data_IF_289206698034
#
_entry.id   IF_289206698034
#
_cell.length_a   1.000
_cell.length_b   1.000
_cell.length_c   1.000
_cell.angle_alpha   90.00
_cell.angle_beta   90.00
_cell.angle_gamma   90.00
#
_symmetry.space_group_name_H-M   'P 1'
#
loop_
_entity.id
_entity.type
_entity.pdbx_description
1 polymer ?
#
# COMPACT_ATOMS: atom_id res chain seq x y z
N UNK A 1 4.47 -54.65 -75.22
CA UNK A 1 5.17 -53.57 -74.59
C UNK A 1 4.25 -51.72 -74.21
N UNK A 2 3.17 -52.23 -73.40
CA UNK A 2 3.67 -52.02 -71.96
C UNK A 2 4.44 -50.28 -71.76
N UNK A 3 3.38 -49.26 -71.45
CA UNK A 3 3.63 -48.33 -70.60
C UNK A 3 2.45 -48.00 -69.75
N UNK A 4 2.40 -48.50 -68.57
CA UNK A 4 1.98 -48.68 -67.26
C UNK A 4 1.76 -46.80 -67.05
N UNK A 5 1.02 -46.04 -67.19
CA UNK A 5 1.56 -44.68 -66.49
C UNK A 5 0.69 -44.57 -65.10
N UNK A 6 1.03 -44.78 -64.10
CA UNK A 6 0.77 -44.81 -62.82
C UNK A 6 -0.20 -43.55 -62.41
N UNK A 7 -1.42 -43.60 -62.20
CA UNK A 7 -2.51 -43.37 -61.09
C UNK A 7 -1.44 -42.45 -60.50
N UNK A 8 -1.76 -40.58 -60.52
CA UNK A 8 -1.37 -40.20 -59.60
C UNK A 8 -2.75 -39.52 -58.88
N UNK A 9 -3.17 -40.20 -57.81
CA UNK A 9 -4.28 -40.06 -56.60
C UNK A 9 -4.23 -38.60 -56.55
N UNK A 10 -5.60 -38.31 -56.49
CA UNK A 10 -5.55 -36.85 -56.27
C UNK A 10 -6.20 -36.75 -55.14
N UNK A 11 -4.42 -36.06 -53.72
CA UNK A 11 -5.00 -36.17 -52.48
C UNK A 11 -6.72 -35.12 -51.95
N UNK A 12 -7.35 -35.65 -51.62
CA UNK A 12 -8.38 -35.29 -50.89
C UNK A 12 -8.26 -33.67 -50.18
N UNK A 13 -8.85 -32.69 -50.50
CA UNK A 13 -9.13 -31.10 -50.07
C UNK A 13 -9.46 -31.49 -48.51
N UNK A 14 -7.89 -31.11 -47.91
CA UNK A 14 -8.87 -31.23 -46.49
C UNK A 14 -9.52 -29.78 -46.12
N UNK A 15 -10.83 -29.76 -45.37
CA UNK A 15 -11.09 -28.40 -45.08
C UNK A 15 -10.32 -27.46 -44.99
N UNK A 16 -10.57 -26.29 -44.75
CA UNK A 16 -9.61 -25.01 -44.43
C UNK A 16 -9.93 -24.66 -43.41
N UNK A 17 -9.39 -24.56 -42.41
CA UNK A 17 -9.30 -24.58 -40.89
C UNK A 17 -9.98 -23.27 -40.72
N UNK A 18 -11.06 -23.03 -40.24
CA UNK A 18 -11.92 -21.34 -39.96
C UNK A 18 -11.56 -21.29 -38.41
N UNK A 19 -10.11 -20.55 -38.24
CA UNK A 19 -9.45 -19.94 -37.18
C UNK A 19 -10.82 -18.80 -36.93
N UNK A 20 -11.55 -18.79 -36.20
CA UNK A 20 -12.15 -18.05 -35.51
C UNK A 20 -11.69 -17.17 -35.09
N UNK A 21 -10.65 -15.55 -35.37
CA UNK A 21 -10.23 -14.68 -34.93
C UNK A 21 -10.98 -13.72 -34.04
N UNK A 22 -11.35 -13.99 -32.61
CA UNK A 22 -11.90 -12.81 -31.82
C UNK A 22 -11.31 -11.72 -31.57
N UNK A 23 -12.31 -10.95 -31.80
CA UNK A 23 -11.54 -9.09 -31.40
C UNK A 23 -12.11 -8.82 -30.42
N UNK A 24 -10.77 -8.46 -29.70
CA UNK A 24 -10.81 -8.34 -28.26
C UNK A 24 -11.27 -6.53 -28.47
N UNK A 25 -11.73 -5.73 -27.61
CA UNK A 25 -11.71 -3.95 -27.63
C UNK A 25 -11.55 -3.87 -26.18
N UNK A 26 -10.39 -3.43 -25.89
CA UNK A 26 -9.55 -3.33 -24.69
C UNK A 26 -9.99 -1.54 -24.60
N UNK A 27 -10.43 -0.73 -23.68
CA UNK A 27 -10.41 0.36 -23.63
C UNK A 27 -9.84 1.19 -22.15
N UNK A 28 -8.59 2.17 -22.27
CA UNK A 28 -8.02 2.65 -20.80
C UNK A 28 -8.47 3.84 -20.83
N UNK A 29 -9.22 3.87 -19.47
CA UNK A 29 -9.45 5.33 -18.93
C UNK A 29 -11.55 4.76 -18.26
N UNK A 30 -12.06 5.89 -17.32
CA UNK A 30 -13.21 5.51 -17.12
C UNK A 30 -14.54 5.73 -17.59
N UNK A 31 -14.26 6.48 -18.62
CA UNK A 31 -15.21 6.67 -20.09
C UNK A 31 -14.53 5.94 -21.09
N UNK A 32 -15.71 5.49 -21.61
CA UNK A 32 -15.42 4.46 -23.17
C UNK A 32 -15.57 5.65 -23.98
N UNK A 33 -15.05 5.92 -25.19
CA UNK A 33 -14.04 6.33 -26.41
C UNK A 33 -15.57 6.80 -26.98
N UNK A 34 -15.48 7.97 -27.83
CA UNK A 34 -16.89 8.71 -28.29
C UNK A 34 -17.45 7.94 -29.15
N UNK A 35 -17.23 7.22 -29.97
CA UNK A 35 -17.31 6.24 -31.00
C UNK A 35 -18.36 4.87 -30.39
N UNK A 36 -17.75 4.41 -29.50
CA UNK A 36 -18.45 3.50 -28.23
C UNK A 36 -19.50 4.32 -27.50
N UNK A 37 -19.40 5.35 -27.30
CA UNK A 37 -20.59 6.46 -26.54
C UNK A 37 -21.44 6.36 -27.32
N UNK A 38 -21.59 6.68 -28.41
CA UNK A 38 -22.17 6.88 -29.93
C UNK A 38 -23.12 5.74 -30.16
N UNK A 39 -22.46 5.11 -29.65
CA UNK A 39 -22.92 3.47 -30.30
C UNK A 39 -24.32 3.22 -28.88
N UNK A 40 -23.51 3.11 -27.99
CA UNK A 40 -24.50 2.80 -26.56
C UNK A 40 -25.38 4.06 -26.57
N UNK A 41 -25.34 5.28 -27.17
CA UNK A 41 -26.46 6.25 -27.23
C UNK A 41 -27.68 5.67 -28.14
N UNK A 42 -27.10 5.13 -29.45
CA UNK A 42 -27.99 4.67 -30.64
C UNK A 42 -28.92 3.38 -30.19
N UNK A 43 -28.04 2.43 -28.78
CA UNK A 43 -28.71 1.27 -28.21
C UNK A 43 -29.50 1.73 -27.67
N UNK A 44 -29.52 2.46 -26.43
CA UNK A 44 -30.14 3.11 -25.38
C UNK A 44 -29.95 4.38 -25.17
N UNK A 45 -30.93 5.10 -25.79
CA UNK A 45 -31.08 6.96 -25.93
C UNK A 45 -30.58 7.17 -24.08
N UNK A 46 -29.97 7.93 -23.87
CA UNK A 46 -29.78 8.39 -22.31
C UNK A 46 -28.40 7.31 -21.97
N UNK A 47 -28.40 6.52 -22.14
CA UNK A 47 -26.83 5.11 -21.87
C UNK A 47 -25.47 6.45 -21.81
N UNK A 48 -25.35 7.34 -22.41
CA UNK A 48 -24.24 7.80 -22.68
C UNK A 48 -23.55 8.43 -21.77
N UNK A 49 -25.13 9.62 -21.52
CA UNK A 49 -25.17 10.46 -19.96
C UNK A 49 -24.83 9.05 -18.70
N UNK A 50 -25.78 8.84 -18.50
CA UNK A 50 -25.56 7.62 -18.01
C UNK A 50 -24.12 7.21 -17.56
N UNK A 51 -23.35 6.69 -18.17
CA UNK A 51 -21.97 6.47 -18.40
C UNK A 51 -20.62 7.21 -17.78
N UNK A 52 -21.16 8.58 -18.31
CA UNK A 52 -20.35 9.34 -17.74
C UNK A 52 -20.61 10.03 -16.27
N UNK A 53 -21.97 10.36 -16.21
CA UNK A 53 -22.18 10.42 -14.65
C UNK A 53 -21.80 8.82 -13.67
N UNK A 54 -21.37 8.36 -13.96
CA UNK A 54 -20.89 7.01 -13.05
C UNK A 54 -19.35 7.09 -13.21
N UNK A 55 -18.89 7.67 -13.83
CA UNK A 55 -17.55 7.72 -14.29
C UNK A 55 -17.36 8.97 -13.19
N UNK A 56 -18.79 10.52 -13.34
CA UNK A 56 -17.82 11.61 -12.69
C UNK A 56 -17.73 11.44 -10.76
N UNK A 57 -19.36 10.49 -10.88
CA UNK A 57 -19.69 9.75 -9.38
C UNK A 57 -18.26 8.79 -8.87
N UNK A 58 -17.42 8.09 -9.55
CA UNK A 58 -16.63 7.48 -9.25
C UNK A 58 -15.25 8.03 -9.20
N UNK A 59 -15.16 9.45 -9.81
CA UNK A 59 -14.00 10.41 -9.85
C UNK A 59 -13.79 10.89 -8.43
N UNK A 60 -15.96 11.66 -8.32
CA UNK A 60 -15.61 12.13 -7.01
C UNK A 60 -15.31 11.36 -5.53
N UNK A 61 -15.73 9.95 -5.49
CA UNK A 61 -15.68 9.07 -4.56
C UNK A 61 -14.29 8.81 -4.50
N UNK A 62 -13.16 8.82 -5.75
CA UNK A 62 -12.06 8.71 -5.31
C UNK A 62 -11.23 9.65 -4.81
N UNK A 63 -11.40 10.94 -5.50
CA UNK A 63 -11.15 12.36 -4.50
C UNK A 63 -11.51 12.43 -3.31
N UNK A 64 -12.60 11.91 -2.67
CA UNK A 64 -13.43 11.76 -1.47
C UNK A 64 -12.19 11.13 -0.80
N UNK A 65 -11.91 10.18 -1.15
CA UNK A 65 -11.33 9.33 -0.33
C UNK A 65 -9.70 9.71 -0.34
N UNK A 66 -9.20 10.11 -1.59
CA UNK A 66 -7.88 10.61 -1.16
C UNK A 66 -7.88 11.76 -0.18
N UNK A 67 -8.75 13.02 -0.35
CA UNK A 67 -8.75 14.29 0.90
C UNK A 67 -9.27 13.42 1.50
N UNK A 68 -9.99 12.50 2.13
CA UNK A 68 -9.82 12.32 4.01
C UNK A 68 -8.65 11.43 3.94
N UNK A 69 -7.73 10.84 3.30
CA UNK A 69 -6.58 9.77 3.58
C UNK A 69 -5.08 11.03 3.94
N UNK A 70 -5.43 12.36 3.33
CA UNK A 70 -4.62 13.12 3.19
C UNK A 70 -4.95 13.78 4.73
N UNK A 71 -5.59 14.30 5.06
CA UNK A 71 -6.32 14.83 6.48
C UNK A 71 -6.04 13.63 7.78
N UNK A 72 -5.98 12.23 6.98
CA UNK A 72 -5.53 11.45 8.78
C UNK A 72 -4.17 11.48 8.30
N UNK A 73 -3.51 11.75 7.44
CA UNK A 73 -1.88 11.97 7.79
C UNK A 73 -1.06 12.60 8.32
N UNK A 74 -1.91 13.84 7.99
CA UNK A 74 -1.66 15.55 8.74
C UNK A 74 -2.11 15.12 10.16
N UNK A 75 -2.80 14.73 10.86
CA UNK A 75 -3.39 14.41 12.33
C UNK A 75 -2.47 13.63 12.52
N UNK A 76 -2.39 12.41 12.03
CA UNK A 76 -1.00 11.70 12.61
C UNK A 76 -0.25 11.72 13.18
N UNK A 77 0.45 12.67 11.86
CA UNK A 77 2.03 13.25 12.16
C UNK A 77 2.11 14.06 13.37
N UNK A 78 1.27 15.08 13.35
CA UNK A 78 1.56 15.41 14.68
C UNK A 78 1.12 15.32 15.66
N UNK A 79 0.19 14.25 16.22
CA UNK A 79 0.21 13.41 17.35
C UNK A 79 1.16 12.86 17.92
N UNK A 80 2.11 12.17 16.89
CA UNK A 80 3.17 11.56 16.48
C UNK A 80 4.15 12.07 17.26
N UNK A 81 4.31 13.76 16.85
CA UNK A 81 5.32 14.35 16.66
C UNK A 81 5.57 15.33 18.52
N UNK A 82 4.33 14.97 18.87
CA UNK A 82 4.01 15.44 20.52
C UNK A 82 4.19 14.14 21.60
N UNK A 83 3.95 13.06 20.87
CA UNK A 83 4.34 11.69 21.55
C UNK A 83 5.58 11.53 21.48
N UNK A 84 6.33 11.97 20.61
CA UNK A 84 7.67 11.43 20.88
C UNK A 84 8.52 12.48 21.43
N UNK A 85 8.29 13.61 21.25
CA UNK A 85 8.59 14.82 22.69
C UNK A 85 8.38 14.41 23.49
N UNK A 86 7.39 14.22 24.27
CA UNK A 86 6.95 13.89 25.48
C UNK A 86 7.65 12.67 26.31
N UNK A 87 8.06 11.68 25.18
CA UNK A 87 8.72 10.39 25.63
C UNK A 87 10.04 10.62 26.08
N UNK A 88 10.51 11.41 24.66
CA UNK A 88 12.25 12.15 24.85
C UNK A 88 12.14 12.72 26.06
N UNK A 89 11.43 13.92 26.62
CA UNK A 89 11.38 14.72 27.87
C UNK A 89 11.77 14.19 29.30
N UNK A 90 10.59 12.82 29.21
CA UNK A 90 10.01 12.29 30.29
C UNK A 90 11.56 11.37 30.44
N UNK A 91 11.84 10.59 29.57
CA UNK A 91 12.98 9.61 29.72
C UNK A 91 14.03 10.22 30.03
N UNK A 92 14.24 11.76 29.47
CA UNK A 92 15.38 12.61 29.78
C UNK A 92 15.48 12.78 31.19
N UNK A 93 14.46 13.36 32.10
CA UNK A 93 13.94 13.68 33.32
C UNK A 93 14.64 12.72 34.25
N UNK A 94 14.02 11.22 33.91
CA UNK A 94 13.87 10.01 34.46
C UNK A 94 15.57 10.02 34.65
N UNK A 95 16.18 9.72 33.29
CA UNK A 95 17.57 9.64 33.76
C UNK A 95 18.76 10.61 34.31
N UNK A 96 17.88 12.06 34.30
CA UNK A 96 18.48 12.91 35.03
C UNK A 96 18.18 12.52 36.32
N UNK A 97 17.21 12.21 37.13
CA UNK A 97 17.29 11.90 38.50
C UNK A 97 17.23 10.68 38.96
N UNK A 98 17.69 9.84 38.01
CA UNK A 98 18.42 8.57 38.66
C UNK A 98 20.07 8.83 38.98
N UNK A 99 20.50 9.55 38.05
CA UNK A 99 21.37 10.23 37.87
C UNK A 99 22.16 10.74 39.07
N UNK A 100 21.58 11.44 39.54
CA UNK A 100 21.25 12.69 40.76
C UNK A 100 20.80 11.86 41.88
N UNK A 101 19.89 11.11 41.51
CA UNK A 101 19.95 10.30 43.20
C UNK A 101 21.29 9.14 43.30
N UNK A 102 21.83 8.80 42.60
CA UNK A 102 23.22 8.00 42.46
C UNK A 102 24.34 8.73 43.10
N UNK A 103 24.28 10.07 42.38
CA UNK A 103 25.04 10.82 43.01
C UNK A 103 25.34 11.29 44.46
N UNK A 104 23.79 11.79 44.86
CA UNK A 104 23.26 11.90 46.31
C UNK A 104 23.49 10.81 46.99
N UNK A 105 23.21 9.38 46.65
CA UNK A 105 23.77 8.49 47.40
C UNK A 105 24.79 8.37 48.16
N UNK A 106 26.17 8.66 47.26
CA UNK A 106 27.51 8.72 47.14
C UNK A 106 28.03 9.42 48.13
N UNK A 107 27.20 10.85 48.48
CA UNK A 107 27.64 11.65 49.17
C UNK A 107 26.88 11.57 50.86
N UNK A 108 25.71 10.55 50.95
CA UNK A 108 25.32 10.40 52.29
C UNK A 108 25.68 8.97 52.73
N UNK A 109 26.96 8.28 52.00
CA UNK A 109 27.70 7.56 52.53
C UNK A 109 26.75 6.10 52.43
N UNK A 110 25.95 5.80 51.56
CA UNK A 110 25.29 4.59 51.64
C UNK A 110 25.71 3.71 50.89
N UNK A 111 25.13 2.62 51.31
CA UNK A 111 25.95 1.15 50.65
C UNK A 111 25.80 1.64 49.16
N UNK A 112 27.57 1.14 48.48
CA UNK A 112 27.37 0.96 47.39
C UNK A 112 26.14 0.29 45.96
N UNK A 113 25.65 -0.55 46.58
CA UNK A 113 24.90 -1.12 46.11
C UNK A 113 23.66 -0.38 46.04
N UNK A 114 23.14 0.48 46.68
CA UNK A 114 22.27 1.63 45.94
C UNK A 114 22.33 1.95 44.91
N UNK A 115 23.84 3.00 44.33
CA UNK A 115 24.33 3.22 43.29
C UNK A 115 23.91 2.38 42.35
N UNK A 116 24.39 1.39 42.65
CA UNK A 116 24.40 -0.05 40.99
C UNK A 116 23.17 -0.08 40.98
N UNK A 117 22.18 -0.14 42.22
CA UNK A 117 20.32 -0.47 41.63
C UNK A 117 20.19 0.79 40.54
N UNK A 118 20.32 2.05 41.26
CA UNK A 118 19.82 3.33 40.29
C UNK A 118 20.36 3.09 38.49
N UNK A 119 20.88 3.12 38.58
CA UNK A 119 22.07 2.59 37.30
C UNK A 119 21.33 1.44 36.70
N UNK A 120 21.31 0.45 37.07
CA UNK A 120 20.53 -0.80 36.28
C UNK A 120 19.30 -0.75 36.06
N UNK A 121 18.49 0.24 37.06
CA UNK A 121 16.79 0.95 36.02
C UNK A 121 17.01 1.43 34.75
N UNK A 122 17.60 2.43 34.53
CA UNK A 122 17.52 2.89 33.30
C UNK A 122 18.65 1.82 32.18
N UNK A 123 19.42 1.55 32.23
CA UNK A 123 19.65 0.67 31.10
C UNK A 123 19.36 -0.57 30.94
N UNK A 124 18.46 -1.76 32.09
CA UNK A 124 17.55 -2.58 31.41
C UNK A 124 16.37 -1.70 31.00
N UNK A 125 15.89 -0.74 31.19
CA UNK A 125 14.87 -0.09 29.80
C UNK A 125 15.46 0.22 28.39
N UNK A 126 16.74 0.53 28.40
CA UNK A 126 17.34 0.46 26.99
C UNK A 126 17.54 -1.13 26.43
N UNK A 127 17.97 -1.51 27.11
CA UNK A 127 18.35 -2.99 27.03
C UNK A 127 16.82 -3.78 26.30
N UNK A 128 15.84 -3.62 26.97
CA UNK A 128 14.28 -4.42 26.86
C UNK A 128 14.01 -3.84 25.75
N UNK A 129 13.92 -2.52 25.65
CA UNK A 129 13.54 -1.74 24.10
C UNK A 129 14.57 -2.33 22.91
N UNK A 130 15.39 -2.15 22.93
CA UNK A 130 16.59 -2.76 21.77
C UNK A 130 16.04 -3.95 21.37
N UNK A 131 15.63 -4.78 22.55
CA UNK A 131 15.15 -6.54 21.99
C UNK A 131 14.30 -6.56 21.45
N UNK A 132 13.23 -5.80 21.86
CA UNK A 132 11.61 -5.35 21.11
C UNK A 132 11.74 -4.62 19.48
N UNK A 133 12.66 -4.04 19.77
CA UNK A 133 12.87 -3.36 18.27
C UNK A 133 13.48 -4.54 17.18
N UNK A 134 13.80 -5.17 17.81
CA UNK A 134 14.49 -6.78 17.19
C UNK A 134 13.73 -7.44 16.34
N UNK A 135 12.82 -7.29 16.90
CA UNK A 135 11.95 -9.00 16.99
C UNK A 135 10.39 -8.56 16.00
#
# INVERSE_FOLDING_TARGET
MSQSRNSKLKKPTEPADSRVVAASQQWLGPVPPPAALEGFERIVPGAAARILQMAEDEQRHRHAIEAASMHTKQETVRITARDNLLGMVLGFLALAASLGAAIWSVAIGAPWQVSVAFISLPVMIVAAELVRRKR
#
